data_IF_413899389677
#
_entry.id   IF_413899389677
#
_cell.length_a   1.000
_cell.length_b   1.000
_cell.length_c   1.000
_cell.angle_alpha   90.00
_cell.angle_beta   90.00
_cell.angle_gamma   90.00
#
_symmetry.space_group_name_H-M   'P 1'
#
loop_
_entity.id
_entity.type
_entity.pdbx_description
1 polymer ?
#
# COMPACT_ATOMS: atom_id res chain seq x y z
N UNK A 1 11.43 -20.96 -1.59
CA UNK A 1 11.42 -21.01 -1.00
C UNK A 1 10.23 -20.17 -1.47
N UNK A 2 9.90 -19.84 -1.04
CA UNK A 2 8.31 -19.47 -1.93
C UNK A 2 9.01 -18.33 -1.89
N UNK A 3 8.63 -18.46 -2.52
CA UNK A 3 8.54 -17.59 -3.36
C UNK A 3 8.06 -15.95 -2.24
N UNK A 4 8.59 -15.22 -1.88
CA UNK A 4 8.74 -14.69 -1.15
C UNK A 4 7.62 -13.61 -1.77
N UNK A 5 6.12 -13.35 -1.09
CA UNK A 5 5.29 -12.13 -1.78
C UNK A 5 5.99 -10.86 -1.14
N UNK A 6 7.08 -10.53 -2.16
CA UNK A 6 7.55 -9.30 -1.92
C UNK A 6 6.38 -8.27 -2.41
N UNK A 7 5.57 -8.16 -3.21
CA UNK A 7 3.80 -7.94 -3.21
C UNK A 7 3.22 -7.70 -2.27
N UNK A 8 3.00 -8.65 -1.63
CA UNK A 8 2.04 -8.43 -0.85
C UNK A 8 2.53 -7.56 0.38
N UNK A 9 3.79 -7.64 0.69
CA UNK A 9 4.72 -7.00 1.61
C UNK A 9 4.34 -5.67 1.59
N UNK A 10 4.60 -5.31 0.24
CA UNK A 10 4.44 -3.50 0.01
C UNK A 10 3.62 -2.85 -0.26
N UNK A 11 2.66 -3.81 -0.52
CA UNK A 11 0.95 -3.28 -0.64
C UNK A 11 0.64 -3.12 1.28
N UNK A 12 0.98 -3.98 2.13
CA UNK A 12 0.78 -3.99 3.81
C UNK A 12 1.64 -2.71 3.71
N UNK A 13 2.68 -2.18 3.54
CA UNK A 13 3.47 -1.22 4.19
C UNK A 13 2.84 0.18 3.52
N UNK A 14 2.25 0.03 2.49
CA UNK A 14 1.66 1.36 1.72
C UNK A 14 0.16 1.69 2.22
N UNK A 15 -0.49 0.61 2.51
CA UNK A 15 -2.07 0.49 3.38
C UNK A 15 -1.66 1.09 4.87
N UNK A 16 -0.90 0.54 5.44
CA UNK A 16 -0.90 0.29 7.14
C UNK A 16 -0.34 1.89 7.34
N UNK A 17 0.64 2.80 6.01
CA UNK A 17 0.85 3.98 6.17
C UNK A 17 -0.75 5.09 6.07
N UNK A 18 -1.48 4.47 4.89
CA UNK A 18 -2.32 5.78 4.68
C UNK A 18 -3.37 5.14 5.95
N UNK A 19 -3.27 4.47 6.90
CA UNK A 19 -4.77 3.89 8.01
C UNK A 19 -3.83 5.30 8.27
N UNK A 20 -3.29 5.60 8.95
CA UNK A 20 -2.91 6.79 9.82
C UNK A 20 -2.69 7.90 8.87
N UNK A 21 -2.87 7.99 8.14
CA UNK A 21 -2.82 9.23 7.69
C UNK A 21 -4.15 9.48 6.22
N UNK A 22 -4.89 8.64 6.20
CA UNK A 22 -5.77 9.00 4.97
C UNK A 22 -5.62 8.96 3.64
N UNK A 23 -4.87 9.88 3.38
CA UNK A 23 -4.48 10.53 2.24
C UNK A 23 -2.69 10.93 2.37
N UNK A 24 -1.92 10.53 1.23
CA UNK A 24 -0.42 11.21 1.55
C UNK A 24 0.12 11.26 0.07
N UNK A 25 0.68 12.33 -0.38
CA UNK A 25 1.70 12.34 -1.66
C UNK A 25 1.89 10.96 -2.04
N UNK A 26 2.21 10.87 -3.19
CA UNK A 26 3.03 9.74 -3.34
C UNK A 26 4.64 9.57 -3.09
N UNK A 27 4.97 10.90 -3.12
CA UNK A 27 6.69 11.49 -2.67
C UNK A 27 6.79 10.95 -1.32
N UNK A 28 5.40 11.33 -0.74
CA UNK A 28 5.67 11.10 0.89
C UNK A 28 5.90 9.85 1.17
N UNK A 29 4.68 8.86 0.36
CA UNK A 29 4.77 7.69 0.61
C UNK A 29 6.40 6.82 0.41
N UNK A 30 6.62 7.36 -0.82
CA UNK A 30 8.08 6.87 -1.32
C UNK A 30 9.22 7.00 -0.64
N UNK A 31 9.24 8.02 0.21
CA UNK A 31 10.30 8.67 1.05
C UNK A 31 10.06 7.41 2.59
N UNK A 32 8.76 7.83 2.82
CA UNK A 32 8.46 7.34 3.91
C UNK A 32 8.82 5.57 4.24
N UNK A 33 8.56 4.93 3.25
CA UNK A 33 8.55 3.25 2.57
C UNK A 33 10.09 2.94 1.71
N UNK A 34 11.32 4.07 1.51
CA UNK A 34 11.99 3.83 0.36
C UNK A 34 12.87 2.77 0.81
N UNK A 35 12.60 1.81 1.71
CA UNK A 35 13.23 0.63 1.78
C UNK A 35 12.44 -0.57 0.34
N UNK A 36 11.04 -0.18 0.47
CA UNK A 36 10.46 -1.09 -0.71
C UNK A 36 10.72 -0.33 -1.72
N UNK A 37 12.05 0.29 -2.55
CA UNK A 37 11.72 0.83 -3.59
C UNK A 37 10.50 1.39 -4.23
N UNK A 38 9.44 1.73 -3.83
CA UNK A 38 8.41 2.31 -4.52
C UNK A 38 8.82 2.74 -5.62
N UNK A 39 7.62 2.55 -7.06
CA UNK A 39 7.57 3.36 -7.55
C UNK A 39 6.01 3.81 -8.35
N UNK A 40 5.70 4.26 -8.96
CA UNK A 40 4.74 5.26 -9.62
C UNK A 40 4.00 3.68 -10.28
N UNK A 41 4.07 2.85 -10.83
CA UNK A 41 3.59 1.51 -11.29
C UNK A 41 3.14 0.22 -9.89
N UNK A 42 3.99 1.02 -9.13
CA UNK A 42 3.29 -0.02 -7.43
C UNK A 42 2.09 0.66 -7.26
N UNK A 43 1.82 1.95 -7.03
CA UNK A 43 0.91 2.30 -6.54
C UNK A 43 -0.22 2.42 -7.88
N UNK A 44 0.09 2.40 -9.30
CA UNK A 44 -1.38 1.83 -9.79
C UNK A 44 -1.48 0.56 -10.11
N UNK A 45 -0.52 -0.51 -10.05
CA UNK A 45 -1.20 -1.56 -9.44
C UNK A 45 -1.90 -2.13 -8.30
N UNK A 46 -2.04 -1.25 -6.97
CA UNK A 46 -2.96 -1.16 -6.32
C UNK A 46 -4.29 -0.65 -6.46
N UNK A 47 -4.51 0.51 -7.43
CA UNK A 47 -5.55 0.94 -8.30
C UNK A 47 -5.95 0.54 -8.74
N UNK A 48 -5.49 -0.01 -9.46
CA UNK A 48 -6.44 -1.69 -10.81
C UNK A 48 -7.04 -2.67 -9.76
N UNK A 49 -6.38 -2.80 -9.06
CA UNK A 49 -6.94 -4.17 -8.02
C UNK A 49 -7.95 -3.34 -6.71
N UNK A 50 -8.45 -2.08 -6.69
CA UNK A 50 -9.13 -1.34 -5.94
C UNK A 50 -8.83 -1.29 -4.59
N UNK A 51 -7.54 -1.07 -4.68
CA UNK A 51 -7.32 -1.02 -2.61
C UNK A 51 -6.67 0.36 -2.34
N UNK A 52 -6.46 1.61 -3.33
CA UNK A 52 -6.66 2.88 -3.12
C UNK A 52 -6.66 3.06 -4.44
N UNK A 53 -7.12 4.91 -4.21
CA UNK A 53 -7.14 5.62 -5.49
C UNK A 53 -6.29 6.48 -5.32
N UNK A 54 -6.01 7.33 -6.61
CA UNK A 54 -5.03 8.56 -6.77
C UNK A 54 -5.67 9.13 -7.75
N UNK A 55 -5.45 10.59 -7.05
CA UNK A 55 -5.78 11.86 -7.65
C UNK A 55 -4.63 12.55 -8.07
N UNK A 56 -4.74 13.06 -9.49
CA UNK A 56 -3.64 14.04 -9.68
C UNK A 56 -3.64 15.36 -9.18
N UNK A 57 -3.20 16.34 -8.19
CA UNK A 57 -3.18 17.33 -7.69
C UNK A 57 -1.84 18.31 -7.70
N UNK A 58 -2.04 19.44 -8.82
CA UNK A 58 -1.00 20.01 -8.67
C UNK A 58 0.41 19.19 -9.77
N UNK A 59 1.41 18.87 -9.05
CA UNK A 59 2.14 18.17 -9.68
C UNK A 59 2.74 16.87 -9.11
N UNK A 60 1.40 16.31 -8.70
CA UNK A 60 2.27 15.10 -8.01
C UNK A 60 0.54 14.40 -7.86
N UNK A 61 0.67 12.96 -7.55
CA UNK A 61 -0.57 11.77 -7.23
C UNK A 61 -0.95 12.41 -5.60
N UNK A 62 -1.78 12.58 -5.10
CA UNK A 62 -2.69 12.15 -3.79
C UNK A 62 -3.45 10.49 -3.75
N UNK A 63 -2.37 9.51 -2.58
CA UNK A 63 -2.94 8.68 -3.07
C UNK A 63 -3.67 8.51 -1.43
N UNK A 64 -5.18 7.33 -2.23
CA UNK A 64 -6.07 7.60 -1.00
C UNK A 64 -6.56 5.93 -0.04
N UNK A 65 -6.51 5.14 0.51
CA UNK A 65 -6.87 4.06 0.76
C UNK A 65 -8.64 4.21 0.67
N UNK A 66 -8.68 2.72 0.35
CA UNK A 66 -10.34 2.20 -0.26
C UNK A 66 -10.37 1.84 1.14
N UNK A 67 -12.42 0.94 1.05
CA UNK A 67 -12.74 0.12 2.24
C UNK A 67 -12.06 -1.45 1.96
N UNK A 68 -11.54 -1.37 0.69
CA UNK A 68 -11.48 -3.02 -0.01
C UNK A 68 -9.86 -2.94 0.52
N UNK A 69 -8.99 -2.00 0.11
CA UNK A 69 -7.89 -1.78 0.86
C UNK A 69 -7.63 -1.98 2.44
N UNK A 70 -8.61 -1.96 2.86
CA UNK A 70 -8.20 -1.63 4.60
C UNK A 70 -8.89 -3.16 5.07
N UNK A 71 -9.89 -3.66 4.08
CA UNK A 71 -10.17 -5.32 4.38
C UNK A 71 -9.12 -6.07 3.84
N UNK A 72 -8.30 -6.13 2.72
CA UNK A 72 -6.80 -6.34 2.09
C UNK A 72 -5.96 -6.47 3.39
N UNK A 73 -5.65 -5.37 4.04
CA UNK A 73 -4.84 -5.33 4.71
C UNK A 73 -5.03 -5.86 6.31
N UNK A 74 -6.43 -6.11 6.49
CA UNK A 74 -7.10 -6.57 7.74
C UNK A 74 -6.75 -8.08 8.03
N UNK A 75 -7.17 -8.74 6.67
CA UNK A 75 -7.14 -10.21 6.27
C UNK A 75 -5.51 -10.46 6.09
N UNK A 76 -4.32 -9.60 5.95
CA UNK A 76 -3.34 -9.56 5.51
C UNK A 76 -2.14 -9.77 7.22
N UNK A 77 -2.91 -9.10 7.87
CA UNK A 77 -2.37 -8.92 9.30
C UNK A 77 -2.97 -10.25 9.78
N UNK A 78 -3.80 -10.44 10.06
CA UNK A 78 -4.87 -11.77 10.37
C UNK A 78 -3.40 -13.13 9.59
N UNK A 79 -3.14 -13.64 8.63
CA UNK A 79 -2.73 -14.06 7.95
C UNK A 79 -1.59 -14.20 9.03
N UNK A 80 -0.85 -13.14 9.06
CA UNK A 80 0.64 -12.82 9.38
C UNK A 80 0.43 -13.61 10.80
N UNK A 81 -0.42 -12.73 12.04
CA UNK A 81 -0.09 -13.48 13.06
C UNK A 81 -0.67 -15.07 13.04
N UNK A 82 -1.69 -15.29 12.25
CA UNK A 82 -1.53 -17.12 12.45
C UNK A 82 -0.47 -17.86 11.65
N UNK A 83 0.46 -17.33 11.03
CA UNK A 83 1.40 -17.96 10.91
C UNK A 83 2.70 -17.58 11.92
N UNK A 84 3.14 -16.66 12.76
CA UNK A 84 3.94 -16.70 13.75
C UNK A 84 3.22 -17.35 15.08
N UNK A 85 1.89 -18.12 14.95
CA UNK A 85 2.04 -19.04 16.14
C UNK A 85 2.78 -20.41 16.23
#
# INVERSE_FOLDING_TARGET
MRAIDDSSAKYAAVLRALQAWKQLPESDLARMLRRYFLVTNDFREMEDQGYLTMAFVGDEYLVSVTMLGRLWLEQYDAKEQNNAS
#
